data_IF_346962871728
#
_entry.id   IF_346962871728
#
_cell.length_a   1.000
_cell.length_b   1.000
_cell.length_c   1.000
_cell.angle_alpha   90.00
_cell.angle_beta   90.00
_cell.angle_gamma   90.00
#
_symmetry.space_group_name_H-M   'P 1'
#
loop_
_entity.id
_entity.type
_entity.pdbx_description
1 polymer ?
#
# COMPACT_ATOMS: atom_id res chain seq x y z
N UNK A 1 63.85 34.26 22.18
CA UNK A 1 63.00 33.79 21.39
C UNK A 1 61.35 33.47 21.75
N UNK A 2 61.16 34.53 21.94
CA UNK A 2 60.53 35.57 20.77
C UNK A 2 60.08 35.36 19.55
N UNK A 3 58.35 35.04 19.66
CA UNK A 3 57.68 35.39 18.53
C UNK A 3 56.43 35.88 18.97
N UNK A 4 56.49 36.95 18.38
CA UNK A 4 55.29 38.06 18.50
C UNK A 4 53.91 37.85 18.30
N UNK A 5 52.95 38.23 18.78
CA UNK A 5 51.85 38.85 18.10
C UNK A 5 51.76 39.76 16.83
N UNK A 6 50.43 39.56 16.07
CA UNK A 6 50.33 41.21 14.98
C UNK A 6 48.66 41.03 15.17
N UNK A 7 48.78 42.24 15.24
CA UNK A 7 47.07 43.04 14.48
C UNK A 7 47.22 43.43 13.34
N UNK A 8 45.99 43.53 12.35
CA UNK A 8 46.03 44.52 11.33
C UNK A 8 44.55 44.55 11.46
N UNK A 9 43.93 45.92 11.49
CA UNK A 9 43.59 46.92 10.66
C UNK A 9 43.36 46.79 9.87
N UNK A 10 41.69 47.01 9.36
CA UNK A 10 40.57 48.28 9.27
C UNK A 10 40.68 48.49 7.64
N UNK A 11 39.56 48.87 7.01
CA UNK A 11 38.95 49.99 6.25
C UNK A 11 38.60 49.67 5.05
N UNK A 12 37.45 50.80 4.37
CA UNK A 12 37.17 50.65 3.02
C UNK A 12 35.62 49.98 2.75
N UNK A 13 34.80 50.22 3.12
CA UNK A 13 33.93 51.82 2.42
C UNK A 13 33.96 51.45 1.02
N UNK A 14 32.52 51.14 0.66
CA UNK A 14 32.05 51.93 -0.81
C UNK A 14 30.49 51.55 -0.44
N UNK A 15 29.66 52.81 -0.44
CA UNK A 15 28.35 52.99 -0.62
C UNK A 15 27.88 53.26 -2.16
N UNK A 16 26.37 52.63 -2.05
CA UNK A 16 25.43 53.62 -3.36
C UNK A 16 24.96 52.65 -4.39
N UNK A 17 23.85 52.24 -4.02
CA UNK A 17 22.75 52.14 -4.72
C UNK A 17 22.81 53.00 -6.38
N UNK A 18 21.65 52.80 -6.93
CA UNK A 18 20.42 51.44 -7.63
C UNK A 18 20.50 51.61 -8.90
N UNK A 19 19.94 50.04 -9.06
CA UNK A 19 19.11 50.05 -10.57
C UNK A 19 17.94 49.36 -10.43
N UNK A 20 16.32 49.86 -10.35
CA UNK A 20 15.62 49.49 -10.99
C UNK A 20 15.48 49.11 -12.27
N UNK A 21 15.08 47.67 -12.74
CA UNK A 21 14.23 47.53 -13.97
C UNK A 21 13.32 47.27 -13.91
N UNK A 22 12.47 47.36 -14.76
CA UNK A 22 10.75 47.51 -15.06
C UNK A 22 9.72 46.43 -15.10
N UNK A 23 8.77 46.53 -14.30
CA UNK A 23 7.49 45.62 -14.71
C UNK A 23 7.36 45.79 -16.16
N UNK A 24 7.00 44.32 -16.59
CA UNK A 24 6.54 44.72 -17.80
C UNK A 24 5.46 43.35 -17.33
N UNK A 25 4.53 44.71 -17.59
CA UNK A 25 2.94 44.50 -18.17
C UNK A 25 2.87 43.40 -19.23
N UNK A 26 2.42 42.07 -19.06
CA UNK A 26 1.66 41.00 -20.12
C UNK A 26 0.34 41.23 -19.96
N UNK A 27 0.04 42.27 -20.72
CA UNK A 27 -2.16 42.18 -21.11
C UNK A 27 -2.23 41.40 -22.19
N UNK A 28 -3.03 40.24 -21.50
CA UNK A 28 -3.41 39.23 -22.62
C UNK A 28 -5.44 39.68 -22.66
N UNK A 29 -5.11 40.58 -23.56
CA UNK A 29 -7.18 41.18 -23.64
C UNK A 29 -7.17 39.92 -25.36
N UNK A 30 -8.36 39.31 -25.14
CA UNK A 30 -9.33 39.22 -26.45
C UNK A 30 -8.41 37.61 -26.76
N UNK A 31 -9.34 36.56 -26.79
CA UNK A 31 -10.43 36.75 -28.20
C UNK A 31 -11.50 35.37 -27.33
N UNK A 32 -12.43 36.15 -27.38
CA UNK A 32 -14.00 35.44 -27.60
C UNK A 32 -14.38 35.30 -29.25
N UNK A 33 -13.94 33.78 -28.98
CA UNK A 33 -14.61 33.44 -30.60
C UNK A 33 -14.97 31.94 -30.52
N UNK A 34 -16.66 31.87 -30.08
CA UNK A 34 -17.34 31.91 -31.10
C UNK A 34 -17.74 30.91 -31.89
N UNK A 35 -17.96 29.38 -31.74
CA UNK A 35 -17.96 28.31 -32.76
C UNK A 35 -19.22 27.67 -31.95
N UNK A 36 -20.72 28.54 -32.20
CA UNK A 36 -22.09 27.70 -32.88
C UNK A 36 -21.90 26.69 -33.51
N UNK A 37 -21.44 25.44 -33.26
CA UNK A 37 -22.22 24.72 -34.65
C UNK A 37 -23.29 23.85 -34.23
N UNK A 38 -23.90 23.81 -34.67
CA UNK A 38 -25.55 23.57 -34.54
C UNK A 38 -25.20 21.50 -35.79
N UNK A 39 -25.65 20.86 -34.86
CA UNK A 39 -25.19 19.41 -36.17
C UNK A 39 -25.99 18.12 -34.60
N UNK A 40 -27.70 18.27 -35.10
CA UNK A 40 -28.23 17.69 -36.29
C UNK A 40 -28.02 15.75 -36.28
N UNK A 41 -28.51 15.29 -35.49
CA UNK A 41 -29.79 14.29 -36.16
C UNK A 41 -28.85 13.20 -36.72
N UNK A 42 -28.23 12.10 -35.77
CA UNK A 42 -28.27 10.37 -36.39
C UNK A 42 -28.59 9.44 -35.49
N UNK A 43 -29.82 8.98 -35.09
CA UNK A 43 -29.71 7.86 -34.50
C UNK A 43 -29.24 7.14 -35.04
N UNK A 44 -28.30 5.76 -33.86
CA UNK A 44 -28.17 4.34 -33.85
C UNK A 44 -28.51 4.14 -32.17
N UNK A 45 -29.15 3.24 -32.27
CA UNK A 45 -29.72 2.95 -31.25
C UNK A 45 -28.55 1.92 -30.30
N UNK A 46 -28.10 2.49 -29.45
CA UNK A 46 -27.23 2.06 -27.85
C UNK A 46 -27.76 1.04 -27.67
N UNK A 47 -28.16 -0.04 -27.52
CA UNK A 47 -28.79 -1.43 -26.58
C UNK A 47 -28.03 -0.86 -25.50
N UNK A 48 -28.92 -0.02 -24.60
CA UNK A 48 -28.67 -0.09 -23.02
C UNK A 48 -28.97 -1.52 -22.73
N UNK A 49 -27.27 -2.26 -22.49
CA UNK A 49 -27.59 -3.15 -21.66
C UNK A 49 -27.93 -3.02 -19.82
N UNK A 50 -29.16 -2.57 -19.52
CA UNK A 50 -29.24 -2.68 -18.40
C UNK A 50 -28.09 -4.06 -17.83
N UNK A 51 -27.17 -2.74 -17.67
CA UNK A 51 -26.06 -3.68 -15.92
C UNK A 51 -27.42 -4.31 -14.57
N UNK A 52 -27.66 -5.41 -14.85
CA UNK A 52 -28.17 -5.94 -13.62
C UNK A 52 -27.47 -5.80 -12.16
N UNK A 53 -27.60 -4.74 -11.47
CA UNK A 53 -26.66 -4.34 -9.98
C UNK A 53 -27.12 -5.41 -8.97
N UNK A 54 -26.62 -6.44 -9.68
CA UNK A 54 -26.72 -7.89 -8.70
C UNK A 54 -26.20 -7.15 -8.04
N UNK A 55 -26.20 -6.59 -6.61
CA UNK A 55 -25.38 -6.55 -5.30
C UNK A 55 -25.38 -7.82 -4.68
N UNK A 56 -23.86 -8.62 -5.29
CA UNK A 56 -23.39 -9.38 -5.45
C UNK A 56 -22.60 -9.24 -3.76
N UNK A 57 -23.20 -9.35 -2.57
CA UNK A 57 -22.54 -9.23 -1.62
C UNK A 57 -21.20 -9.89 -1.54
N UNK A 58 -20.05 -9.86 -2.58
CA UNK A 58 -19.08 -10.30 -2.45
C UNK A 58 -18.27 -10.89 -1.15
N UNK A 59 -18.49 -11.75 -1.35
CA UNK A 59 -17.81 -12.61 0.54
C UNK A 59 -16.24 -12.55 0.36
N UNK A 60 -16.11 -11.04 1.43
CA UNK A 60 -14.69 -10.81 1.23
C UNK A 60 -13.67 -12.48 1.82
N UNK A 61 -14.27 -13.31 1.89
CA UNK A 61 -13.19 -14.61 2.30
C UNK A 61 -12.31 -15.23 1.33
N UNK A 62 -11.86 -14.25 0.44
CA UNK A 62 -10.46 -14.95 -0.30
C UNK A 62 -9.40 -14.39 0.19
N UNK A 63 -8.59 -15.88 0.26
CA UNK A 63 -6.97 -15.74 0.30
C UNK A 63 -6.11 -14.41 -0.04
N UNK A 64 -4.94 -14.61 0.48
CA UNK A 64 -4.56 -12.93 0.30
C UNK A 64 -3.54 -13.01 -1.01
N UNK A 65 -3.63 -12.53 -1.63
CA UNK A 65 -3.32 -12.63 -3.45
C UNK A 65 -1.77 -11.44 -3.75
N UNK A 66 -0.61 -11.74 -3.98
CA UNK A 66 0.60 -11.05 -4.44
C UNK A 66 0.67 -10.18 -5.43
N UNK A 67 0.16 -8.95 -5.30
CA UNK A 67 0.29 -7.83 -6.43
C UNK A 67 1.67 -8.16 -7.22
N UNK A 68 2.84 -8.14 -6.09
CA UNK A 68 3.94 -7.85 -6.97
C UNK A 68 5.24 -7.53 -6.36
N UNK A 69 6.21 -7.45 -6.83
CA UNK A 69 7.64 -7.49 -6.33
C UNK A 69 8.09 -6.19 -6.46
N UNK A 70 8.46 -5.43 -5.86
CA UNK A 70 9.34 -4.42 -6.11
C UNK A 70 10.25 -3.71 -5.46
N UNK A 71 11.70 -4.08 -6.54
CA UNK A 71 12.93 -3.80 -6.07
C UNK A 71 13.36 -2.54 -5.83
N UNK A 72 13.38 -2.37 -4.72
CA UNK A 72 13.42 -0.84 -4.19
C UNK A 72 15.14 -0.58 -3.45
N UNK A 73 15.22 0.38 -2.77
CA UNK A 73 16.45 1.10 -1.64
C UNK A 73 15.95 1.16 0.06
N UNK A 74 16.52 0.42 0.20
CA UNK A 74 16.83 1.23 1.96
C UNK A 74 17.75 2.10 2.19
N UNK A 75 17.84 2.94 2.41
CA UNK A 75 18.78 4.12 2.93
C UNK A 75 19.65 3.88 5.02
N UNK A 76 20.52 3.65 4.76
CA UNK A 76 21.44 3.82 6.25
C UNK A 76 20.99 4.49 6.67
N UNK A 77 20.72 5.07 8.24
CA UNK A 77 20.80 5.82 9.00
C UNK A 77 22.29 6.98 9.08
N UNK A 78 23.19 6.23 9.70
CA UNK A 78 24.38 6.39 9.86
C UNK A 78 25.02 6.62 8.50
N UNK A 79 25.02 5.99 7.28
CA UNK A 79 25.92 5.84 6.11
C UNK A 79 24.69 6.46 5.08
N UNK A 80 25.26 7.35 4.35
CA UNK A 80 24.00 7.50 2.87
C UNK A 80 24.56 6.41 1.95
N UNK A 81 24.54 5.43 2.70
CA UNK A 81 24.70 3.81 1.70
C UNK A 81 23.51 3.58 1.31
N UNK A 82 22.89 3.24 0.18
CA UNK A 82 21.47 2.67 -0.29
C UNK A 82 22.17 0.84 -0.33
N UNK A 83 21.24 0.40 -0.13
CA UNK A 83 20.97 -0.97 0.18
C UNK A 83 19.56 -1.59 -0.55
N UNK A 84 20.07 -2.16 -2.07
CA UNK A 84 18.87 -2.69 -2.84
C UNK A 84 18.03 -4.00 -1.83
N UNK A 85 16.94 -3.76 -1.91
CA UNK A 85 15.73 -5.20 -1.40
C UNK A 85 14.58 -4.87 -2.28
N UNK A 86 14.02 -6.40 -1.71
CA UNK A 86 12.77 -6.93 -2.50
C UNK A 86 11.04 -6.16 -1.51
N UNK A 87 10.57 -5.37 -2.22
CA UNK A 87 9.53 -5.64 -0.68
C UNK A 87 8.72 -6.09 -2.41
N UNK A 88 7.58 -7.10 -1.45
CA UNK A 88 6.02 -7.83 -1.41
C UNK A 88 5.40 -6.79 -1.09
N UNK A 89 4.24 -6.94 -2.44
CA UNK A 89 3.28 -6.16 -1.95
C UNK A 89 2.04 -7.35 -2.46
N UNK A 90 1.37 -7.52 -1.04
CA UNK A 90 0.30 -8.53 -0.48
C UNK A 90 -1.34 -7.72 -0.48
N UNK A 91 -2.07 -8.22 -1.46
CA UNK A 91 -3.55 -7.73 -1.12
C UNK A 91 -4.08 -8.96 0.01
N UNK A 92 -5.09 -8.39 0.78
CA UNK A 92 -5.23 -9.09 2.12
C UNK A 92 -7.27 -9.06 1.89
N UNK A 93 -7.77 -9.61 1.25
CA UNK A 93 -9.18 -9.07 0.95
C UNK A 93 -10.32 -9.25 2.06
N UNK A 94 -9.85 -10.15 3.16
CA UNK A 94 -11.12 -10.12 4.64
C UNK A 94 -11.18 -8.58 5.06
N UNK A 95 -9.86 -8.01 4.64
CA UNK A 95 -9.12 -6.67 5.70
C UNK A 95 -8.95 -5.39 4.48
N UNK A 96 -9.49 -5.88 3.45
CA UNK A 96 -8.81 -4.38 2.40
C UNK A 96 -7.85 -3.89 2.94
N UNK A 97 -6.93 -4.56 3.32
CA UNK A 97 -5.65 -3.96 3.30
C UNK A 97 -4.18 -4.72 2.20
N UNK A 98 -3.41 -3.77 1.88
CA UNK A 98 -2.15 -4.34 1.45
C UNK A 98 -0.96 -3.87 2.40
N UNK A 99 -0.36 -5.29 2.46
CA UNK A 99 0.58 -5.71 3.29
C UNK A 99 1.81 -5.70 2.03
N UNK A 100 3.04 -4.43 2.84
CA UNK A 100 3.75 -4.28 2.04
C UNK A 100 4.84 -5.05 3.08
N UNK A 101 5.55 -6.35 2.55
CA UNK A 101 6.94 -6.87 3.12
C UNK A 101 8.48 -6.73 2.55
N UNK A 102 9.02 -6.42 3.57
CA UNK A 102 9.91 -6.35 3.40
C UNK A 102 11.19 -7.00 4.19
N UNK A 103 12.83 -7.40 4.22
CA UNK A 103 13.57 -7.86 5.22
C UNK A 103 14.43 -6.36 5.35
N UNK A 104 14.69 -6.17 6.79
CA UNK A 104 15.43 -4.91 7.15
C UNK A 104 16.72 -5.72 8.48
N UNK A 105 17.65 -5.60 7.82
CA UNK A 105 18.93 -6.59 8.77
C UNK A 105 18.34 -7.57 9.33
N UNK A 106 18.12 -8.34 10.28
CA UNK A 106 17.52 -9.87 10.60
C UNK A 106 16.09 -9.91 10.71
N UNK A 107 14.94 -9.27 10.55
CA UNK A 107 13.60 -8.77 10.89
C UNK A 107 12.93 -8.68 9.33
N UNK A 108 12.10 -9.48 9.34
CA UNK A 108 11.24 -9.26 8.46
C UNK A 108 10.40 -8.09 9.27
N UNK A 109 10.07 -7.28 8.07
CA UNK A 109 8.85 -5.92 8.37
C UNK A 109 7.96 -6.24 7.29
N UNK A 110 6.89 -6.06 7.97
CA UNK A 110 5.65 -6.17 7.61
C UNK A 110 4.83 -4.60 7.52
N UNK A 111 4.51 -3.69 6.71
CA UNK A 111 3.43 -2.83 6.61
C UNK A 111 2.15 -2.81 6.46
N UNK A 112 1.26 -2.39 7.01
CA UNK A 112 -0.52 -2.59 7.07
C UNK A 112 -0.92 -1.63 6.37
N UNK A 113 -1.38 -1.85 5.42
CA UNK A 113 -1.33 -0.32 4.54
C UNK A 113 -3.07 -0.45 4.47
N UNK A 114 -3.83 -0.22 4.83
CA UNK A 114 -5.26 -0.21 5.25
C UNK A 114 -5.88 1.18 4.21
N UNK A 115 -6.93 1.36 3.52
CA UNK A 115 -7.54 2.54 2.66
C UNK A 115 -6.92 3.48 2.64
N UNK A 116 -6.81 4.25 3.93
CA UNK A 116 -6.60 5.49 4.05
C UNK A 116 -5.42 5.60 4.20
N UNK A 117 -4.13 4.57 4.40
CA UNK A 117 -2.91 4.86 4.31
C UNK A 117 -2.49 4.70 2.86
N UNK A 118 -3.13 3.99 2.04
CA UNK A 118 -3.02 3.96 0.76
C UNK A 118 -3.07 5.12 -0.10
N UNK A 119 -4.13 5.72 0.32
CA UNK A 119 -4.56 7.08 0.01
C UNK A 119 -4.08 8.11 0.12
N UNK A 120 -3.06 8.44 1.93
CA UNK A 120 -2.20 9.43 2.03
C UNK A 120 -1.39 8.95 0.89
N UNK A 121 -0.43 7.99 1.11
CA UNK A 121 0.68 7.31 0.55
C UNK A 121 0.33 7.62 -1.53
N UNK A 122 -0.54 7.50 -1.56
CA UNK A 122 -0.81 7.86 -3.53
C UNK A 122 -0.71 9.37 -3.37
N UNK A 123 -1.63 10.07 -2.92
CA UNK A 123 -1.68 11.99 -2.89
C UNK A 123 -0.39 12.56 -2.66
N UNK A 124 0.46 11.52 -1.60
CA UNK A 124 1.77 11.93 -1.64
C UNK A 124 2.97 11.83 -2.57
N UNK A 125 3.01 10.34 -3.74
CA UNK A 125 3.48 10.39 -4.45
C UNK A 125 3.08 11.29 -5.43
N UNK A 126 1.82 11.00 -5.90
CA UNK A 126 1.42 12.15 -6.89
C UNK A 126 2.06 13.44 -6.80
N UNK A 127 1.95 14.22 -5.48
CA UNK A 127 2.49 15.54 -5.34
C UNK A 127 4.12 15.38 -5.96
N UNK A 128 4.80 14.65 -5.59
CA UNK A 128 6.52 14.13 -5.32
C UNK A 128 6.48 14.01 -7.00
N UNK A 129 5.84 13.32 -7.73
CA UNK A 129 5.77 13.04 -9.06
C UNK A 129 5.43 14.45 -9.76
N UNK A 130 3.87 14.92 -9.54
CA UNK A 130 3.86 16.24 -10.05
C UNK A 130 5.37 17.64 -9.80
N UNK A 131 5.91 17.55 -8.68
CA UNK A 131 6.91 18.60 -8.35
C UNK A 131 8.30 18.14 -9.59
N UNK A 132 8.48 16.72 -9.23
CA UNK A 132 9.82 16.07 -10.28
C UNK A 132 9.09 16.70 -11.64
N UNK A 133 8.69 16.26 -12.64
CA UNK A 133 7.92 16.84 -13.03
C UNK A 133 8.30 18.02 -13.78
N UNK A 134 7.76 19.18 -12.53
CA UNK A 134 7.82 20.15 -13.09
C UNK A 134 9.26 21.09 -12.82
N UNK A 135 10.26 19.84 -12.33
CA UNK A 135 11.44 20.28 -11.94
C UNK A 135 11.62 21.62 -10.60
N UNK A 136 10.92 21.09 -9.77
CA UNK A 136 10.87 22.22 -8.43
C UNK A 136 12.00 21.53 -7.59
N UNK A 137 12.00 20.34 -7.24
CA UNK A 137 12.45 19.68 -6.17
C UNK A 137 14.37 19.88 -6.61
N UNK A 138 14.54 20.43 -5.51
CA UNK A 138 15.84 21.24 -5.40
C UNK A 138 16.63 20.85 -3.90
N UNK A 139 18.27 20.70 -4.31
CA UNK A 139 18.67 20.54 -2.96
C UNK A 139 18.65 21.15 -1.96
N UNK A 140 18.72 22.19 -2.16
CA UNK A 140 18.37 23.87 -1.02
C UNK A 140 16.85 23.84 -0.42
N UNK A 141 15.81 22.99 -1.04
CA UNK A 141 14.50 22.80 -0.65
C UNK A 141 14.53 20.95 0.13
N UNK A 142 15.43 20.57 0.22
CA UNK A 142 15.09 19.29 0.41
C UNK A 142 15.22 19.25 2.08
N UNK A 143 15.27 19.99 2.31
CA UNK A 143 15.18 20.20 4.02
C UNK A 143 14.01 21.44 4.82
N UNK A 144 13.58 21.97 3.97
CA UNK A 144 12.37 22.65 3.63
C UNK A 144 11.24 22.25 3.75
N UNK A 145 10.97 21.77 2.68
CA UNK A 145 9.69 21.33 1.36
C UNK A 145 9.64 20.00 0.80
N UNK A 146 10.71 19.09 2.09
CA UNK A 146 10.75 17.39 1.68
C UNK A 146 9.72 16.99 2.26
N UNK A 147 8.38 17.55 2.13
CA UNK A 147 7.27 16.69 3.10
C UNK A 147 6.03 17.00 2.13
N UNK A 148 5.53 15.93 2.08
CA UNK A 148 4.45 15.67 1.04
C UNK A 148 2.83 14.58 1.80
N UNK A 149 3.33 14.22 2.96
CA UNK A 149 2.33 13.83 3.88
C UNK A 149 3.15 12.71 4.90
N UNK A 150 1.96 12.32 6.16
CA UNK A 150 2.45 11.26 7.06
C UNK A 150 0.95 9.94 7.01
N UNK A 151 1.44 9.40 7.07
CA UNK A 151 0.27 7.71 7.82
C UNK A 151 0.90 7.50 8.99
N UNK A 152 -0.31 6.74 9.56
CA UNK A 152 0.08 5.70 10.97
C UNK A 152 0.11 4.15 10.36
N UNK A 153 0.00 3.52 9.88
CA UNK A 153 -0.01 1.78 9.52
C UNK A 153 0.29 1.21 10.41
N UNK A 154 -0.33 0.26 10.80
CA UNK A 154 0.15 -0.87 11.55
C UNK A 154 1.54 -1.28 10.63
N UNK A 155 2.62 -1.48 11.75
CA UNK A 155 4.07 -1.99 11.13
C UNK A 155 4.14 -3.37 12.63
N UNK A 156 4.59 -4.44 11.58
CA UNK A 156 4.66 -5.49 12.51
C UNK A 156 6.55 -6.09 12.43
N UNK A 157 7.48 -6.75 13.14
CA UNK A 157 8.58 -7.42 12.69
C UNK A 157 9.35 -8.50 13.72
N UNK A 158 9.95 -9.22 13.21
CA UNK A 158 10.83 -10.16 13.97
C UNK A 158 11.39 -10.99 12.81
N UNK A 159 12.19 -11.73 13.55
CA UNK A 159 13.12 -12.81 12.50
C UNK A 159 11.96 -14.13 12.19
N UNK A 160 11.31 -14.70 12.91
CA UNK A 160 10.22 -15.46 12.62
C UNK A 160 8.54 -15.03 12.81
N UNK A 161 8.26 -14.59 11.92
CA UNK A 161 6.80 -13.71 11.99
C UNK A 161 6.94 -12.04 13.03
N UNK A 162 5.72 -11.96 12.98
CA UNK A 162 5.32 -10.55 13.34
C UNK A 162 5.32 -11.13 15.21
N UNK A 163 6.59 -11.00 15.60
CA UNK A 163 7.01 -10.66 16.94
C UNK A 163 6.25 -9.64 18.11
N UNK A 164 6.80 -8.42 16.64
CA UNK A 164 6.53 -7.34 17.46
C UNK A 164 5.39 -6.52 16.69
N UNK A 165 4.94 -5.40 17.53
CA UNK A 165 4.03 -4.34 16.78
C UNK A 165 4.09 -3.30 17.00
N UNK A 166 4.06 -2.21 16.44
CA UNK A 166 3.76 -1.09 16.61
C UNK A 166 2.89 -0.10 15.66
N UNK A 167 2.55 1.19 15.89
CA UNK A 167 1.86 2.56 14.75
C UNK A 167 3.00 3.39 14.64
N UNK A 168 3.98 3.37 13.62
CA UNK A 168 4.63 4.58 13.61
C UNK A 168 4.01 5.14 13.16
N UNK A 169 4.80 6.70 12.89
CA UNK A 169 4.06 7.60 12.26
C UNK A 169 5.43 7.03 10.80
N UNK A 170 4.71 7.26 9.84
CA UNK A 170 5.48 7.32 8.52
C UNK A 170 5.30 8.47 7.75
N UNK A 171 6.15 9.10 7.62
CA UNK A 171 6.95 10.77 6.93
C UNK A 171 6.98 9.88 5.25
N UNK A 172 6.41 11.04 4.37
CA UNK A 172 6.65 11.08 3.07
C UNK A 172 7.36 12.28 2.51
N UNK A 173 8.92 11.95 2.13
CA UNK A 173 9.64 13.09 2.02
C UNK A 173 10.51 12.69 0.86
N UNK A 174 11.43 13.91 0.67
CA UNK A 174 12.24 13.65 -0.99
C UNK A 174 13.45 14.05 -0.25
N UNK A 175 14.79 13.40 -0.76
CA UNK A 175 15.85 13.76 -0.36
C UNK A 175 16.96 13.08 -1.74
N UNK A 176 17.79 14.45 -2.06
CA UNK A 176 19.14 13.96 -3.08
C UNK A 176 20.15 13.11 -2.16
N UNK A 177 19.77 11.55 -2.64
CA UNK A 177 20.96 10.47 -1.94
C UNK A 177 22.05 10.47 -2.94
N UNK A 178 21.45 10.41 -3.62
CA UNK A 178 22.81 10.79 -5.74
C UNK A 178 22.90 12.05 -5.42
N UNK A 179 23.72 12.57 -6.56
CA UNK A 179 24.07 13.60 -6.39
C UNK A 179 23.25 14.63 -7.56
N UNK A 180 22.42 13.85 -8.42
CA UNK A 180 21.70 14.10 -9.67
C UNK A 180 19.98 13.73 -9.68
N UNK A 181 19.71 12.84 -8.34
CA UNK A 181 18.65 12.17 -8.21
C UNK A 181 17.98 12.33 -7.14
N UNK A 182 16.45 13.23 -6.73
CA UNK A 182 15.76 13.20 -6.07
C UNK A 182 14.96 12.01 -5.93
N UNK A 183 14.92 11.11 -4.58
CA UNK A 183 14.07 9.93 -4.07
C UNK A 183 13.44 10.59 -3.37
N UNK A 184 11.88 9.80 -3.65
CA UNK A 184 10.90 9.63 -2.96
C UNK A 184 11.72 8.58 -1.45
N UNK A 185 10.98 9.60 -0.61
CA UNK A 185 11.36 9.06 1.40
C UNK A 185 9.97 8.64 1.69
N UNK A 186 10.13 7.15 2.04
CA UNK A 186 9.48 6.77 2.97
C UNK A 186 9.99 6.48 4.53
N UNK A 187 9.75 7.13 5.23
CA UNK A 187 10.70 7.00 6.68
C UNK A 187 9.62 7.15 7.96
N UNK A 188 10.00 6.44 9.07
CA UNK A 188 9.69 6.47 10.27
C UNK A 188 11.20 6.87 11.56
N UNK A 189 10.72 6.89 12.35
CA UNK A 189 11.42 7.27 13.58
C UNK A 189 10.60 5.90 14.46
N UNK A 190 12.53 5.31 15.23
CA UNK A 190 11.85 4.82 16.21
C UNK A 190 11.19 5.15 17.27
N UNK A 191 10.14 3.81 17.34
CA UNK A 191 8.83 4.49 18.87
C UNK A 191 8.91 2.59 19.56
N UNK A 192 8.53 2.86 20.80
CA UNK A 192 8.45 1.93 21.42
C UNK A 192 7.53 1.14 20.85
N UNK A 193 7.29 -0.36 20.88
CA UNK A 193 6.11 -0.98 20.42
C UNK A 193 5.33 -1.50 21.23
N UNK A 194 3.99 -2.38 21.39
CA UNK A 194 3.60 -2.59 22.48
C UNK A 194 3.64 -3.72 23.76
N UNK A 195 5.51 -4.56 23.35
CA UNK A 195 5.64 -5.24 23.91
C UNK A 195 6.95 -4.87 24.81
N UNK A 196 7.24 -3.16 24.36
CA UNK A 196 8.45 -2.68 24.84
C UNK A 196 9.80 -2.79 24.08
N UNK A 197 9.61 -3.88 22.88
CA UNK A 197 10.67 -3.69 22.22
C UNK A 197 10.37 -2.05 21.15
N UNK A 198 11.72 -2.08 20.91
CA UNK A 198 11.81 -1.03 19.56
C UNK A 198 11.39 -0.93 18.25
N UNK A 199 10.69 -0.34 17.56
CA UNK A 199 10.33 0.05 15.83
C UNK A 199 11.30 -0.10 15.25
N UNK A 200 11.95 -1.00 14.44
CA UNK A 200 12.90 -0.56 13.16
C UNK A 200 12.74 1.12 13.04
N UNK A 201 13.90 2.02 12.77
CA UNK A 201 13.78 2.97 11.69
C UNK A 201 14.26 2.74 10.68
N UNK A 202 12.97 2.65 9.59
CA UNK A 202 13.40 2.37 8.39
C UNK A 202 13.41 3.73 7.55
N UNK A 203 14.63 3.89 6.23
CA UNK A 203 13.74 4.61 5.40
C UNK A 203 14.42 3.97 4.38
N UNK A 204 12.88 4.29 3.43
CA UNK A 204 12.69 3.18 1.94
C UNK A 204 13.05 4.55 0.93
N UNK A 205 13.49 4.55 -0.24
CA UNK A 205 14.03 5.60 -1.34
C UNK A 205 13.17 4.32 -2.41
N UNK A 206 12.71 5.63 -3.03
CA UNK A 206 11.77 4.95 -4.38
C UNK A 206 12.22 5.93 -5.06
N UNK A 207 12.68 5.50 -6.64
CA UNK A 207 12.71 6.37 -7.81
C UNK A 207 11.30 6.87 -8.20
N UNK A 208 11.09 7.85 -9.09
CA UNK A 208 10.23 8.24 -9.51
C UNK A 208 9.20 6.77 -10.57
N UNK A 209 10.29 6.46 -11.27
CA UNK A 209 9.77 5.08 -12.00
C UNK A 209 9.16 3.98 -10.76
N UNK A 210 9.85 3.74 -9.85
CA UNK A 210 9.52 2.79 -8.86
C UNK A 210 8.44 3.57 -8.18
N UNK A 211 7.76 5.13 -7.77
CA UNK A 211 6.82 5.58 -7.76
C UNK A 211 5.71 5.06 -8.24
N UNK A 212 5.71 4.89 -9.86
CA UNK A 212 4.42 4.63 -10.42
C UNK A 212 3.95 3.44 -10.54
N UNK A 213 5.15 1.86 -10.21
CA UNK A 213 5.10 0.98 -9.91
C UNK A 213 3.99 0.79 -8.27
N UNK A 214 4.54 1.53 -7.11
CA UNK A 214 3.70 1.37 -5.73
C UNK A 214 2.34 1.85 -6.43
N UNK A 215 1.82 3.06 -6.88
CA UNK A 215 0.75 3.38 -7.68
C UNK A 215 -0.25 1.91 -8.18
N UNK A 216 0.35 1.49 -9.08
CA UNK A 216 -0.39 0.72 -9.42
C UNK A 216 -0.73 -0.42 -7.91
N UNK A 217 -0.39 -0.99 -7.52
CA UNK A 217 -0.63 -2.25 -6.36
C UNK A 217 -1.24 -1.04 -5.27
N UNK A 218 -1.34 0.36 -5.11
CA UNK A 218 -2.26 0.58 -4.10
C UNK A 218 -3.51 1.15 -4.71
N UNK A 219 -4.00 0.92 -5.75
CA UNK A 219 -5.18 1.54 -6.59
C UNK A 219 -6.25 1.01 -6.32
N UNK A 220 -7.31 1.24 -5.94
CA UNK A 220 -8.52 0.71 -5.28
C UNK A 220 -9.38 0.59 -6.22
N UNK A 221 -9.45 0.41 -7.66
CA UNK A 221 -10.23 0.03 -8.61
C UNK A 221 -9.46 -0.99 -9.22
N UNK A 222 -7.49 -1.18 -8.99
CA UNK A 222 -6.96 -2.12 -9.30
C UNK A 222 -7.55 -3.13 -8.51
N UNK A 223 -7.72 -3.27 -7.15
CA UNK A 223 -7.68 -3.81 -6.21
C UNK A 223 -9.17 -4.46 -6.23
N UNK A 224 -10.50 -3.68 -6.53
CA UNK A 224 -11.95 -3.94 -6.68
C UNK A 224 -11.85 -4.78 -8.06
N UNK A 225 -11.33 -4.67 -8.97
CA UNK A 225 -10.94 -5.43 -10.33
C UNK A 225 -10.45 -6.97 -9.90
N UNK A 226 -9.80 -6.99 -9.21
CA UNK A 226 -9.00 -8.03 -8.69
C UNK A 226 -9.98 -8.83 -7.28
N UNK A 227 -10.86 -8.16 -6.77
CA UNK A 227 -11.46 -9.07 -5.79
C UNK A 227 -13.14 -9.38 -6.72
N UNK A 228 -13.07 -8.69 -7.73
CA UNK A 228 -14.26 -9.09 -9.10
C UNK A 228 -13.83 -10.47 -10.11
N UNK A 229 -12.44 -10.30 -10.14
CA UNK A 229 -11.81 -11.12 -10.81
C UNK A 229 -11.95 -13.01 -9.79
N UNK A 230 -11.53 -12.59 -9.01
CA UNK A 230 -11.64 -13.70 -7.95
C UNK A 230 -13.23 -14.36 -7.11
N UNK A 231 -13.83 -13.75 -7.42
CA UNK A 231 -15.73 -13.44 -7.25
C UNK A 231 -15.53 -14.61 -8.26
N UNK A 232 -15.46 -14.61 -9.70
CA UNK A 232 -15.86 -15.00 -10.46
C UNK A 232 -14.96 -15.94 -11.07
N UNK A 233 -13.99 -16.55 -10.54
CA UNK A 233 -13.57 -17.85 -10.57
C UNK A 233 -13.87 -18.99 -10.13
N UNK A 234 -14.58 -18.12 -8.44
CA UNK A 234 -15.32 -19.09 -7.35
C UNK A 234 -16.60 -19.65 -8.32
N UNK A 235 -17.26 -18.72 -8.75
CA UNK A 235 -18.96 -18.79 -9.44
C UNK A 235 -18.34 -20.11 -10.40
N UNK A 236 -17.24 -20.00 -10.94
CA UNK A 236 -16.78 -20.98 -11.93
C UNK A 236 -16.50 -22.78 -11.74
N UNK A 237 -16.54 -22.47 -10.15
CA UNK A 237 -15.97 -23.56 -9.74
C UNK A 237 -17.33 -24.13 -9.17
N UNK A 238 -18.51 -23.36 -8.46
CA UNK A 238 -19.88 -23.88 -8.01
C UNK A 238 -20.97 -23.98 -8.96
N UNK A 239 -20.77 -23.71 -9.92
CA UNK A 239 -21.05 -24.07 -11.35
C UNK A 239 -21.36 -25.72 -11.66
N UNK A 240 -19.77 -26.51 -11.68
CA UNK A 240 -19.46 -27.92 -12.22
C UNK A 240 -20.07 -28.62 -11.46
N UNK A 241 -21.37 -28.40 -10.58
CA UNK A 241 -22.04 -29.47 -10.14
C UNK A 241 -22.73 -30.62 -11.27
N UNK A 242 -21.83 -31.46 -10.89
CA UNK A 242 -22.61 -32.86 -11.98
C UNK A 242 -23.70 -32.94 -12.09
N UNK A 243 -24.35 -33.11 -13.43
CA UNK A 243 -25.72 -33.41 -13.64
C UNK A 243 -26.03 -35.12 -13.75
N UNK A 244 -25.54 -35.54 -11.96
CA UNK A 244 -26.58 -37.05 -11.75
C UNK A 244 -26.81 -36.90 -10.49
N UNK A 245 -28.01 -37.12 -10.05
CA UNK A 245 -28.81 -37.25 -8.87
C UNK A 245 -30.36 -37.30 -9.96
N UNK A 246 -30.77 -38.00 -10.43
CA UNK A 246 -32.44 -38.71 -10.70
C UNK A 246 -32.37 -39.52 -9.38
N UNK A 247 -33.46 -39.13 -9.20
CA UNK A 247 -34.46 -40.12 -7.69
C UNK A 247 -34.67 -41.38 -8.23
N UNK A 248 -33.65 -41.96 -7.42
CA UNK A 248 -34.07 -43.81 -8.19
C UNK A 248 -35.12 -44.52 -6.87
N UNK A 249 -36.36 -44.51 -7.65
CA UNK A 249 -37.78 -44.43 -7.09
C UNK A 249 -37.50 -45.98 -6.30
N UNK A 250 -38.70 -45.92 -4.86
CA UNK A 250 -38.62 -46.51 -4.41
C UNK A 250 -39.10 -48.40 -4.42
N UNK A 251 -38.43 -48.93 -4.64
CA UNK A 251 -38.95 -50.69 -4.77
C UNK A 251 -38.19 -51.36 -3.50
N UNK A 252 -38.58 -51.50 -2.39
CA UNK A 252 -38.55 -52.92 -1.41
C UNK A 252 -39.10 -52.64 -0.33
N UNK A 253 -40.53 -53.02 -0.44
CA UNK A 253 -41.61 -53.42 0.25
C UNK A 253 -40.72 -54.64 1.06
N UNK A 254 -41.45 -55.08 2.06
CA UNK A 254 -41.19 -55.78 3.50
C UNK A 254 -39.72 -56.12 3.66
N UNK A 255 -39.90 -56.21 4.48
CA UNK A 255 -38.87 -56.93 6.26
C UNK A 255 -39.85 -56.79 7.29
N UNK A 256 -40.75 -57.64 7.54
CA UNK A 256 -41.31 -58.21 8.82
C UNK A 256 -40.50 -57.70 9.86
N UNK A 257 -40.67 -57.13 11.12
CA UNK A 257 -40.00 -57.20 12.50
C UNK A 257 -40.62 -58.29 13.11
N UNK A 258 -39.51 -59.23 13.71
CA UNK A 258 -39.83 -59.98 14.74
C UNK A 258 -39.15 -59.11 15.78
N UNK A 259 -39.95 -59.15 16.97
CA UNK A 259 -39.56 -59.28 18.62
C UNK A 259 -38.70 -60.21 18.80
N UNK A 260 -37.75 -59.99 20.13
CA UNK A 260 -37.30 -60.71 20.84
C UNK A 260 -36.67 -59.62 21.93
N UNK A 261 -37.45 -60.41 23.39
CA UNK A 261 -37.79 -59.76 24.59
C UNK A 261 -36.18 -59.87 24.97
N UNK A 262 -36.39 -58.93 25.67
CA UNK A 262 -35.32 -58.87 26.81
C UNK A 262 -35.39 -60.25 27.44
N UNK A 263 -33.87 -60.35 28.09
CA UNK A 263 -34.01 -61.54 29.57
C UNK A 263 -32.43 -60.44 30.22
N UNK A 264 -33.10 -60.24 31.43
CA UNK A 264 -32.51 -59.48 32.84
C UNK A 264 -31.35 -59.70 33.20
N UNK A 265 -30.32 -59.16 33.48
CA UNK A 265 -29.70 -58.94 34.61
C UNK A 265 -29.34 -60.08 35.81
N UNK A 266 -28.28 -60.19 36.32
CA UNK A 266 -27.78 -60.49 37.20
C UNK A 266 -26.05 -60.41 37.74
N UNK A 267 -25.80 -59.60 38.55
CA UNK A 267 -24.84 -58.82 39.62
C UNK A 267 -23.87 -60.23 39.66
N UNK A 268 -22.53 -60.24 39.65
CA UNK A 268 -21.81 -60.87 41.02
C UNK A 268 -20.20 -60.70 40.97
N UNK A 269 -20.09 -59.99 41.72
CA UNK A 269 -18.84 -59.06 42.00
C UNK A 269 -17.57 -60.42 42.46
N UNK A 270 -16.39 -59.81 41.95
CA UNK A 270 -14.88 -60.57 42.35
C UNK A 270 -13.90 -59.64 42.46
N UNK A 271 -13.55 -58.96 43.75
CA UNK A 271 -12.52 -58.31 44.08
C UNK A 271 -11.43 -59.44 44.59
N UNK A 272 -10.58 -59.26 44.87
CA UNK A 272 -9.68 -60.06 45.75
C UNK A 272 -8.18 -59.29 45.31
N UNK A 273 -7.41 -58.90 45.11
CA UNK A 273 -6.31 -58.34 45.82
C UNK A 273 -5.07 -59.55 45.85
N UNK A 274 -3.90 -59.38 45.38
CA UNK A 274 -3.07 -59.24 46.41
C UNK A 274 -1.43 -58.49 45.34
#
# INVERSE_FOLDING_TARGET
MCATLRPMETLGFCMLSPSTLPLRKWGIRLCRAGYRALGALLGTGVLVCCASSTNMTVSNDYPPKELGVLNAYTVDRLRTAISPRDFTFVFDPPIDTVLMQFKFLLDGITLYLERKDRTALREAIEKYLGEYEAQTLTREKSSERAYFGTTTPLMTWGILGSAHNATPTMRFEYQFITDDRPYFIIANRTIPGANGYNCPAVRIALSPAQCSQVMQYLDQGNLDALLEEMAQSFETFDTQQDPKKTPETDKNAAYKGKEKKGKKEERGPRSIMK
#
